data_IF_811285137847
#
_entry.id   IF_811285137847
#
_cell.length_a   1.000
_cell.length_b   1.000
_cell.length_c   1.000
_cell.angle_alpha   90.00
_cell.angle_beta   90.00
_cell.angle_gamma   90.00
#
_symmetry.space_group_name_H-M   'P 1'
#
loop_
_entity.id
_entity.type
_entity.pdbx_description
1 polymer ?
#
# COMPACT_ATOMS: atom_id res chain seq x y z
N UNK A 1 -25.76 -0.64 -12.89
CA UNK A 1 -25.61 -0.17 -14.00
C UNK A 1 -24.46 0.22 -14.63
N UNK A 2 -24.31 1.77 -13.49
CA UNK A 2 -22.86 2.19 -13.76
C UNK A 2 -21.73 1.84 -13.10
N UNK A 3 -21.77 0.83 -12.32
CA UNK A 3 -20.53 0.11 -12.19
C UNK A 3 -20.12 -0.50 -13.38
N UNK A 4 -21.08 -1.35 -14.18
CA UNK A 4 -20.53 -2.39 -14.76
C UNK A 4 -20.19 -1.31 -16.54
N UNK A 5 -20.51 -0.06 -16.74
CA UNK A 5 -20.31 0.49 -17.78
C UNK A 5 -18.78 1.34 -17.44
N UNK A 6 -18.51 1.99 -15.90
CA UNK A 6 -17.26 1.83 -15.47
C UNK A 6 -16.65 1.13 -15.83
N UNK A 7 -16.62 -0.57 -15.14
CA UNK A 7 -15.94 -1.17 -15.72
C UNK A 7 -15.69 -1.47 -16.77
N UNK A 8 -16.23 -1.12 -17.89
CA UNK A 8 -16.36 -1.95 -19.40
C UNK A 8 -14.93 -0.67 -20.13
N UNK A 9 -15.25 0.75 -19.24
CA UNK A 9 -14.52 1.34 -19.67
C UNK A 9 -13.20 2.00 -19.49
N UNK A 10 -12.86 1.43 -18.34
CA UNK A 10 -11.59 0.94 -17.43
C UNK A 10 -10.93 -0.61 -18.04
N UNK A 11 -11.89 -1.06 -18.59
CA UNK A 11 -10.99 -2.68 -18.93
C UNK A 11 -10.40 -1.92 -20.35
N UNK A 12 -11.84 -1.25 -21.42
CA UNK A 12 -11.34 -1.02 -22.73
C UNK A 12 -9.83 0.15 -22.31
N UNK A 13 -9.99 1.04 -21.47
CA UNK A 13 -8.65 1.88 -21.23
C UNK A 13 -7.75 1.28 -20.92
N UNK A 14 -7.32 0.14 -20.13
CA UNK A 14 -6.40 -0.74 -19.67
C UNK A 14 -6.00 -1.93 -21.15
N UNK A 15 -6.96 -2.28 -21.80
CA UNK A 15 -6.14 -3.02 -22.82
C UNK A 15 -5.48 -2.33 -23.91
N UNK A 16 -6.10 -0.97 -24.47
CA UNK A 16 -5.59 0.20 -24.87
C UNK A 16 -4.44 0.77 -24.66
N UNK A 17 -4.19 1.30 -23.21
CA UNK A 17 -2.81 1.19 -22.83
C UNK A 17 -1.61 -0.12 -22.79
N UNK A 18 -2.01 -1.41 -22.62
CA UNK A 18 -1.08 -2.45 -22.79
C UNK A 18 -0.91 -2.67 -23.91
N UNK A 19 -1.29 -1.92 -25.24
CA UNK A 19 -0.93 -2.18 -26.64
C UNK A 19 -0.35 -1.11 -27.02
N UNK A 20 -0.32 0.32 -26.58
CA UNK A 20 0.24 1.06 -26.83
C UNK A 20 1.64 0.99 -26.15
N UNK A 21 1.81 0.82 -25.16
CA UNK A 21 2.78 0.58 -24.46
C UNK A 21 4.59 0.11 -24.97
N UNK A 22 4.11 -0.08 -26.31
CA UNK A 22 4.99 -0.89 -27.30
C UNK A 22 5.47 0.32 -28.29
N UNK A 23 4.79 2.00 -28.21
CA UNK A 23 5.49 3.06 -29.02
C UNK A 23 5.62 4.46 -27.67
N UNK A 24 5.77 3.68 -26.57
CA UNK A 24 6.24 4.40 -25.46
C UNK A 24 7.30 4.86 -25.74
N UNK A 25 7.98 6.22 -26.09
CA UNK A 25 9.03 6.85 -25.94
C UNK A 25 10.12 6.77 -24.94
N UNK A 26 10.50 6.03 -23.65
CA UNK A 26 10.78 5.71 -22.79
C UNK A 26 11.91 4.67 -23.32
N UNK A 27 13.34 5.69 -23.23
CA UNK A 27 14.69 5.27 -23.71
C UNK A 27 14.82 4.25 -23.30
N UNK A 28 15.00 3.89 -21.70
CA UNK A 28 15.26 2.65 -20.75
C UNK A 28 14.91 1.28 -21.06
N UNK A 29 13.33 1.38 -22.04
CA UNK A 29 12.57 -0.18 -22.35
C UNK A 29 12.45 -0.01 -23.38
N UNK A 30 13.02 0.58 -24.53
CA UNK A 30 13.03 0.38 -26.01
C UNK A 30 13.86 -0.75 -26.96
N UNK A 31 14.89 -1.26 -26.02
CA UNK A 31 15.80 -2.41 -26.42
C UNK A 31 14.85 -3.56 -26.11
N UNK A 32 13.78 -3.84 -25.63
CA UNK A 32 12.89 -5.19 -25.37
C UNK A 32 12.49 -5.41 -25.88
N UNK A 33 11.88 -6.51 -26.31
CA UNK A 33 10.92 -7.24 -27.19
C UNK A 33 9.76 -6.87 -27.09
N UNK A 34 8.56 -6.68 -28.11
CA UNK A 34 7.99 -6.14 -27.96
C UNK A 34 6.60 -6.80 -26.67
N UNK A 35 6.67 -8.41 -26.27
CA UNK A 35 6.18 -9.39 -25.97
C UNK A 35 6.75 -8.75 -24.48
N UNK A 36 7.90 -8.36 -23.97
CA UNK A 36 8.73 -8.38 -22.40
C UNK A 36 8.27 -6.64 -22.19
N UNK A 37 8.15 -5.96 -23.17
CA UNK A 37 7.42 -4.85 -22.66
C UNK A 37 6.29 -4.73 -22.15
N UNK A 38 5.13 -5.63 -22.80
CA UNK A 38 3.79 -6.18 -22.37
C UNK A 38 3.58 -6.52 -21.20
N UNK A 39 4.99 -7.53 -20.78
CA UNK A 39 4.61 -8.15 -19.47
C UNK A 39 5.33 -7.36 -18.59
N UNK A 40 6.15 -6.54 -18.92
CA UNK A 40 6.96 -5.36 -17.84
C UNK A 40 5.67 -4.59 -17.11
N UNK A 41 5.23 -4.16 -18.21
CA UNK A 41 3.63 -3.40 -18.19
C UNK A 41 2.33 -3.81 -17.21
N UNK A 42 2.00 -5.25 -17.22
CA UNK A 42 1.47 -5.59 -16.34
C UNK A 42 1.90 -5.71 -15.13
N UNK A 43 3.11 -6.34 -15.08
CA UNK A 43 3.98 -6.09 -13.15
C UNK A 43 4.43 -4.57 -12.93
N UNK A 44 3.79 -3.46 -13.31
CA UNK A 44 4.16 -2.27 -13.17
C UNK A 44 3.17 -2.32 -12.00
N UNK A 45 3.60 -1.34 -10.76
CA UNK A 45 2.67 -1.05 -9.66
C UNK A 45 1.73 -0.17 -10.00
N UNK A 46 1.75 0.68 -11.00
CA UNK A 46 0.37 1.74 -11.30
C UNK A 46 -0.53 0.64 -12.26
N UNK A 47 0.17 -0.29 -13.24
CA UNK A 47 -0.87 -1.20 -13.88
C UNK A 47 -1.86 -2.59 -13.14
N UNK A 48 -1.00 -2.95 -12.34
CA UNK A 48 -1.20 -3.83 -11.45
C UNK A 48 -2.15 -3.30 -10.50
N UNK A 49 -2.30 -1.72 -10.03
CA UNK A 49 -3.86 -1.14 -9.40
C UNK A 49 -5.10 -0.91 -10.25
N UNK A 50 -4.54 -0.32 -11.71
CA UNK A 50 -5.54 -0.14 -12.22
C UNK A 50 -6.00 -1.69 -12.85
N UNK A 51 -5.35 -2.76 -12.63
CA UNK A 51 -5.99 -4.33 -12.78
C UNK A 51 -6.83 -4.83 -11.72
N UNK A 52 -6.07 -4.35 -10.77
CA UNK A 52 -7.15 -4.29 -9.50
C UNK A 52 -8.52 -3.40 -9.00
N UNK A 53 -8.33 -2.52 -9.43
CA UNK A 53 -10.04 -1.69 -9.14
C UNK A 53 -10.78 -2.21 -10.23
N UNK A 54 -10.75 -3.14 -11.09
CA UNK A 54 -11.97 -3.84 -11.91
C UNK A 54 -12.03 -5.21 -11.93
N UNK A 55 -10.66 -5.78 -11.30
CA UNK A 55 -11.12 -6.78 -11.05
C UNK A 55 -12.23 -7.95 -10.45
N UNK A 56 -12.28 -7.13 -9.33
CA UNK A 56 -13.27 -7.50 -8.20
C UNK A 56 -15.09 -7.87 -9.15
N UNK A 57 -15.09 -7.00 -10.06
CA UNK A 57 -16.27 -6.79 -10.91
C UNK A 57 -16.62 -8.13 -11.97
N UNK A 58 -15.23 -8.65 -12.13
CA UNK A 58 -15.09 -9.79 -12.66
C UNK A 58 -15.09 -11.00 -12.39
N UNK A 59 -14.38 -11.13 -11.15
CA UNK A 59 -14.65 -12.34 -10.05
C UNK A 59 -15.97 -12.39 -9.98
N UNK A 60 -17.26 -11.30 -9.06
CA UNK A 60 -18.34 -11.71 -8.83
C UNK A 60 -19.22 -12.06 -9.77
N UNK A 61 -19.00 -11.46 -10.99
CA UNK A 61 -19.41 -12.28 -12.11
C UNK A 61 -19.18 -13.72 -12.44
N UNK A 62 -18.03 -14.54 -12.49
CA UNK A 62 -17.90 -15.45 -12.60
C UNK A 62 -19.21 -16.46 -11.58
N UNK A 63 -18.38 -15.83 -9.74
CA UNK A 63 -18.66 -16.55 -8.73
C UNK A 63 -20.23 -16.75 -8.59
N UNK A 64 -20.84 -15.70 -9.34
CA UNK A 64 -22.44 -15.77 -9.27
C UNK A 64 -23.16 -15.72 -8.38
N UNK A 65 -24.27 -15.01 -8.28
CA UNK A 65 -25.75 -14.95 -7.09
C UNK A 65 -26.00 -15.23 -6.40
N UNK A 66 -25.24 -15.50 -5.68
CA UNK A 66 -25.67 -17.21 -4.40
C UNK A 66 -24.48 -17.87 -4.01
N UNK A 67 -22.98 -17.85 -4.09
CA UNK A 67 -22.09 -18.29 -3.16
C UNK A 67 -22.00 -17.43 -2.13
N UNK A 68 -22.43 -17.74 -0.99
CA UNK A 68 -21.92 -17.36 0.34
C UNK A 68 -20.69 -18.09 0.85
N UNK A 69 -19.64 -17.88 0.20
CA UNK A 69 -17.78 -18.33 0.77
C UNK A 69 -17.54 -17.00 1.45
N UNK A 70 -16.87 -17.41 2.82
CA UNK A 70 -16.57 -16.64 3.65
C UNK A 70 -15.31 -16.04 3.09
N UNK A 71 -14.52 -15.64 1.99
CA UNK A 71 -14.06 -14.78 1.06
C UNK A 71 -14.55 -13.71 0.40
N UNK A 72 -15.91 -13.35 0.46
CA UNK A 72 -15.84 -12.02 0.31
C UNK A 72 -15.74 -11.15 0.83
N UNK A 73 -15.39 -10.65 1.59
CA UNK A 73 -14.65 -9.82 2.77
C UNK A 73 -13.84 -9.10 2.06
N UNK A 74 -12.34 -10.35 1.42
CA UNK A 74 -11.25 -9.77 1.03
C UNK A 74 -11.75 -8.86 -0.29
N UNK A 75 -12.63 -10.04 -1.22
CA UNK A 75 -12.74 -9.28 -2.68
C UNK A 75 -13.61 -8.27 -2.64
N UNK A 76 -14.30 -7.93 -1.60
CA UNK A 76 -15.17 -6.71 -1.20
C UNK A 76 -13.55 -5.59 -0.88
N UNK A 77 -12.78 -5.62 -0.15
CA UNK A 77 -11.78 -4.89 0.18
C UNK A 77 -11.12 -4.94 -1.20
N UNK A 78 -10.69 -5.75 -1.81
CA UNK A 78 -10.41 -5.28 -3.34
C UNK A 78 -10.86 -4.18 -3.95
N UNK A 79 -11.81 -3.58 -3.74
CA UNK A 79 -12.77 -2.48 -4.23
C UNK A 79 -12.13 -1.54 -3.54
N UNK A 80 -11.65 -1.15 -2.79
CA UNK A 80 -10.64 -0.36 -2.06
C UNK A 80 -9.97 0.37 -2.79
N UNK A 81 -8.90 -0.77 -3.82
CA UNK A 81 -8.02 -0.12 -4.92
C UNK A 81 -8.16 0.93 -5.77
N UNK A 82 -9.57 0.82 -6.35
CA UNK A 82 -10.19 1.43 -7.41
C UNK A 82 -9.84 2.84 -6.81
N UNK A 83 -10.28 3.14 -5.27
CA UNK A 83 -9.94 4.93 -4.77
C UNK A 83 -8.08 4.66 -5.02
N UNK A 84 -7.07 4.18 -5.08
CA UNK A 84 -5.89 4.13 -5.14
C UNK A 84 -5.85 4.47 -7.09
N UNK A 85 -6.39 3.77 -7.79
CA UNK A 85 -6.48 4.47 -9.42
C UNK A 85 -6.54 6.10 -8.97
N UNK A 86 -7.13 6.60 -8.70
CA UNK A 86 -6.95 8.38 -8.49
C UNK A 86 -5.70 8.34 -7.92
N UNK A 87 -4.89 8.42 -7.32
CA UNK A 87 -4.01 8.13 -6.97
C UNK A 87 -2.89 8.06 -7.97
N UNK A 88 -2.77 7.84 -9.28
CA UNK A 88 -2.32 8.11 -10.86
C UNK A 88 -2.67 9.28 -11.05
N UNK A 89 -3.57 10.35 -10.95
CA UNK A 89 -3.46 11.63 -11.22
C UNK A 89 -2.91 12.80 -9.82
N UNK A 90 -2.83 12.52 -8.65
CA UNK A 90 -1.86 13.34 -7.67
C UNK A 90 -1.09 12.91 -8.03
N UNK A 91 -0.50 14.10 -8.47
CA UNK A 91 1.01 14.50 -8.23
C UNK A 91 1.85 15.11 -7.16
N UNK A 92 1.07 14.89 -6.02
CA UNK A 92 1.57 15.22 -4.94
C UNK A 92 2.08 13.62 -4.26
N UNK A 93 2.15 12.63 -4.84
CA UNK A 93 2.88 11.46 -4.37
C UNK A 93 3.78 10.89 -5.36
N UNK A 94 4.03 11.67 -6.44
CA UNK A 94 5.56 11.90 -6.95
C UNK A 94 6.07 13.04 -6.56
N UNK A 95 5.82 13.53 -6.50
CA UNK A 95 6.44 14.82 -5.34
C UNK A 95 6.68 14.51 -3.78
N UNK A 96 5.88 13.49 -3.48
CA UNK A 96 6.29 12.88 -2.19
C UNK A 96 7.12 11.55 -1.71
N UNK A 97 7.49 11.05 -3.35
CA UNK A 97 8.55 10.23 -4.13
C UNK A 97 9.94 10.77 -4.21
N UNK A 98 9.96 11.97 -4.61
CA UNK A 98 10.88 12.72 -4.77
C UNK A 98 11.70 13.35 -3.21
N UNK A 99 11.05 13.69 -2.70
CA UNK A 99 11.27 14.16 -1.59
C UNK A 99 11.74 13.46 -0.30
N UNK A 100 11.17 12.16 -0.48
CA UNK A 100 11.74 10.73 0.17
C UNK A 100 13.00 10.40 -0.31
N UNK A 101 13.13 10.13 -1.68
CA UNK A 101 14.60 10.24 -2.20
C UNK A 101 15.72 11.16 -1.62
N UNK A 102 15.43 12.35 -1.86
CA UNK A 102 16.28 13.26 -1.12
C UNK A 102 16.69 13.39 0.19
N UNK A 103 15.28 12.75 1.37
CA UNK A 103 15.45 13.30 2.39
C UNK A 103 15.76 11.79 3.37
N UNK A 104 15.93 10.44 2.83
CA UNK A 104 15.72 9.45 2.87
C UNK A 104 17.10 8.58 4.36
N UNK A 105 18.15 9.64 3.76
CA UNK A 105 19.08 9.34 4.88
C UNK A 105 19.04 10.01 6.21
N UNK A 106 18.60 11.26 6.04
CA UNK A 106 18.36 12.28 7.57
C UNK A 106 17.04 11.60 7.79
N UNK A 107 15.97 11.22 7.49
CA UNK A 107 15.06 10.26 7.66
C UNK A 107 15.37 9.18 8.51
N UNK A 108 16.26 8.48 7.89
CA UNK A 108 16.97 6.56 8.20
C UNK A 108 17.27 7.34 9.43
N UNK A 109 18.35 7.88 9.59
CA UNK A 109 19.15 8.71 10.81
C UNK A 109 18.16 8.79 12.06
N UNK A 110 17.06 10.05 11.92
CA UNK A 110 16.02 10.42 12.53
C UNK A 110 15.24 9.18 13.55
N UNK A 111 15.03 8.40 12.62
CA UNK A 111 13.69 7.50 12.98
C UNK A 111 15.02 6.11 13.50
N UNK A 112 16.23 6.02 13.45
CA UNK A 112 16.73 5.36 14.21
C UNK A 112 16.93 5.58 15.59
N UNK A 113 17.27 7.14 15.89
CA UNK A 113 17.70 7.53 16.37
C UNK A 113 16.35 7.44 17.57
N UNK A 114 14.70 7.82 16.86
CA UNK A 114 13.87 7.82 17.80
C UNK A 114 13.51 6.76 18.13
N UNK A 115 13.82 5.45 17.29
CA UNK A 115 13.59 4.27 18.20
C UNK A 115 14.29 3.83 18.88
N UNK A 116 15.46 4.16 18.69
CA UNK A 116 16.30 3.64 20.32
C UNK A 116 16.37 4.75 21.40
N UNK A 117 15.52 5.69 21.21
CA UNK A 117 15.52 6.78 22.14
C UNK A 117 14.33 6.09 22.74
N UNK A 118 13.28 5.71 21.97
CA UNK A 118 12.02 5.06 22.30
C UNK A 118 12.14 3.26 23.31
N UNK A 119 13.23 2.98 22.86
CA UNK A 119 13.29 1.64 23.51
C UNK A 119 14.12 2.11 24.93
N UNK A 120 14.97 2.63 24.96
CA UNK A 120 15.39 3.21 26.14
C UNK A 120 14.66 3.73 27.27
N UNK A 121 13.77 4.58 26.61
CA UNK A 121 12.38 5.25 27.57
C UNK A 121 11.81 4.29 28.09
N UNK A 122 10.97 3.27 27.43
CA UNK A 122 10.28 2.30 27.70
C UNK A 122 11.00 1.23 28.64
N UNK A 123 12.10 0.79 28.65
CA UNK A 123 13.17 0.53 29.35
C UNK A 123 13.48 0.87 30.66
N UNK A 124 13.59 2.35 30.62
CA UNK A 124 13.61 3.09 31.88
C UNK A 124 12.11 3.29 32.94
N UNK A 125 10.53 3.47 31.64
CA UNK A 125 9.81 3.08 32.62
C UNK A 125 9.37 2.25 33.00
N UNK A 126 9.94 0.38 32.44
CA UNK A 126 10.03 -0.52 33.36
C UNK A 126 10.37 -0.26 34.46
N UNK A 127 11.78 0.00 34.72
CA UNK A 127 12.46 -0.20 35.95
C UNK A 127 12.40 0.76 36.85
N UNK A 128 11.45 2.19 36.73
CA UNK A 128 10.83 2.59 37.43
C UNK A 128 9.44 2.48 37.99
N UNK A 129 8.85 2.11 37.11
CA UNK A 129 7.25 2.00 37.50
C UNK A 129 6.63 -0.08 37.62
N UNK A 130 7.52 -0.86 37.37
CA UNK A 130 7.32 -2.20 37.25
C UNK A 130 7.12 -2.47 38.61
N UNK A 131 6.85 -2.32 40.08
CA UNK A 131 7.00 -2.15 41.24
C UNK A 131 5.98 -1.69 41.97
N UNK A 132 5.15 -0.70 40.92
CA UNK A 132 3.95 0.42 41.32
C UNK A 132 2.75 -0.11 41.79
N UNK A 133 1.90 -0.84 42.50
CA UNK A 133 0.74 -1.19 42.49
C UNK A 133 -0.33 -0.51 42.03
N UNK A 134 -0.35 0.44 41.26
CA UNK A 134 -1.50 1.51 40.68
C UNK A 134 -1.47 1.61 39.41
N UNK A 135 -0.28 0.72 38.79
CA UNK A 135 -0.68 0.64 37.22
C UNK A 135 -0.60 -0.89 36.75
N UNK A 136 -1.98 -1.15 36.19
CA UNK A 136 -2.17 -2.54 36.47
C UNK A 136 -1.32 -3.42 34.98
N UNK A 137 -0.76 -3.98 34.63
CA UNK A 137 0.01 -4.69 34.08
C UNK A 137 0.50 -3.68 32.79
N UNK A 138 0.69 -2.50 32.44
CA UNK A 138 1.17 -1.56 31.68
C UNK A 138 2.78 -1.50 32.07
N UNK A 139 3.69 -1.59 32.67
CA UNK A 139 4.96 -1.88 32.80
C UNK A 139 5.27 -2.88 33.41
N UNK A 140 4.57 -3.92 33.29
CA UNK A 140 5.77 -5.44 33.70
C UNK A 140 6.47 -5.98 33.09
N UNK A 141 6.39 -5.94 31.83
CA UNK A 141 7.47 -6.36 30.78
C UNK A 141 7.64 -4.80 29.57
N UNK A 142 9.32 -5.18 29.21
CA UNK A 142 9.81 -4.08 28.13
C UNK A 142 8.65 -4.35 27.20
N UNK A 143 8.13 -5.26 26.50
CA UNK A 143 7.04 -4.70 25.66
C UNK A 143 6.11 -3.73 26.13
N UNK A 144 5.38 -4.60 27.00
CA UNK A 144 4.01 -3.86 27.40
C UNK A 144 4.46 -1.92 27.69
N UNK A 145 5.77 -1.52 28.34
CA UNK A 145 6.29 -0.42 28.47
C UNK A 145 6.48 0.46 27.11
N UNK A 146 6.81 -0.25 25.99
CA UNK A 146 6.81 0.46 25.06
C UNK A 146 5.82 0.59 24.14
N UNK A 147 4.54 0.12 24.34
CA UNK A 147 3.06 0.88 24.29
C UNK A 147 2.46 2.56 25.05
N UNK A 148 3.25 2.04 25.94
CA UNK A 148 2.91 3.03 27.06
C UNK A 148 3.59 3.91 26.91
N UNK A 149 4.81 4.09 26.46
CA UNK A 149 5.88 4.94 26.11
C UNK A 149 5.74 5.74 24.27
N UNK A 150 4.66 4.83 23.86
CA UNK A 150 4.35 5.42 22.71
C UNK A 150 3.25 6.08 22.55
N UNK A 151 1.97 6.03 24.18
CA UNK A 151 1.53 6.86 23.82
C UNK A 151 2.10 8.17 24.77
N UNK A 152 2.41 8.07 25.48
CA UNK A 152 2.71 9.45 26.02
C UNK A 152 3.98 10.30 25.75
N UNK A 153 4.60 9.90 24.48
CA UNK A 153 5.45 10.87 23.86
C UNK A 153 4.62 11.32 23.08
#
# INVERSE_FOLDING_TARGET
TIETICVIIFTVEYVLRLWTVVEDPDKKKAHMAAWTMRLSFVFEFLSLVDLASFLPYYIDLVMGPGNEIENTSALRALRLFRVLKAEKYVVAFAMFGEVWEENKHILMYTGVLALILWIVMASLFWLLEKDNPNHEGAFETVPNSLFMTAIIF
#
